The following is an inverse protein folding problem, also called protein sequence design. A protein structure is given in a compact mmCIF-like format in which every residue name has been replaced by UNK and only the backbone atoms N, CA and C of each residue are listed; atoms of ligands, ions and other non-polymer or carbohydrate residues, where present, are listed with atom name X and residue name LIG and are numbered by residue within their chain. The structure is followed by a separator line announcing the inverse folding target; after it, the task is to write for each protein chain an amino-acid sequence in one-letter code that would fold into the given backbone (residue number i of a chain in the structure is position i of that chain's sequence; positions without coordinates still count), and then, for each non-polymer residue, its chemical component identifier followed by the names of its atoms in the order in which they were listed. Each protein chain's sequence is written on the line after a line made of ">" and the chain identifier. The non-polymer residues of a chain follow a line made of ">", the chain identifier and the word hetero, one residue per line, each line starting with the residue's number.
data_IF_221787862227
#
_entry.id   IF_221787862227
#
_cell.length_a   1.000
_cell.length_b   1.000
_cell.length_c   1.000
_cell.angle_alpha   90.00
_cell.angle_beta   90.00
_cell.angle_gamma   90.00
#
_symmetry.space_group_name_H-M   'P 1'
#
loop_
_entity.id
_entity.type
_entity.pdbx_description
1 polymer ?
#
# COMPACT_ATOMS: atom_id res chain seq x y z
N UNK A 1 -51.95 -31.24 -27.43
CA UNK A 1 -50.86 -30.24 -28.46
C UNK A 1 -49.88 -29.75 -27.87
N UNK A 2 -48.57 -29.51 -28.26
CA UNK A 2 -47.67 -30.40 -28.11
C UNK A 2 -46.56 -30.21 -27.21
N UNK A 3 -45.48 -31.18 -26.94
CA UNK A 3 -44.54 -31.26 -26.03
C UNK A 3 -43.86 -30.43 -26.73
N UNK A 4 -42.82 -29.60 -25.79
CA UNK A 4 -41.52 -28.81 -26.86
C UNK A 4 -40.39 -29.10 -25.70
N UNK A 5 -39.27 -29.85 -27.17
CA UNK A 5 -38.33 -30.88 -26.45
C UNK A 5 -36.97 -29.71 -25.59
N UNK A 6 -36.61 -30.87 -24.68
CA UNK A 6 -34.83 -30.53 -24.33
C UNK A 6 -34.07 -30.65 -25.94
N UNK A 7 -33.25 -29.45 -25.41
CA UNK A 7 -32.10 -30.09 -26.09
C UNK A 7 -30.80 -29.12 -25.04
N UNK A 8 -30.10 -30.17 -24.24
CA UNK A 8 -28.51 -30.39 -23.52
C UNK A 8 -27.51 -30.04 -24.58
N UNK A 9 -26.72 -28.55 -24.34
CA UNK A 9 -25.44 -28.91 -25.16
C UNK A 9 -24.73 -29.67 -24.01
N UNK A 10 -23.13 -30.42 -25.21
CA UNK A 10 -22.65 -31.24 -24.33
C UNK A 10 -21.22 -31.11 -23.98
N UNK A 11 -21.05 -31.30 -22.65
CA UNK A 11 -19.78 -31.21 -21.95
C UNK A 11 -18.65 -31.79 -22.94
N UNK A 12 -17.75 -30.74 -23.05
CA UNK A 12 -16.42 -31.09 -23.84
C UNK A 12 -15.52 -31.60 -22.18
N UNK A 13 -15.06 -32.41 -22.57
CA UNK A 13 -13.78 -33.52 -21.77
C UNK A 13 -12.49 -33.53 -22.34
N UNK A 14 -11.89 -33.66 -20.94
CA UNK A 14 -10.65 -33.97 -20.85
C UNK A 14 -9.54 -33.48 -22.02
N UNK A 15 -8.56 -32.91 -21.70
CA UNK A 15 -7.14 -32.90 -22.25
C UNK A 15 -5.96 -32.82 -20.89
N UNK A 16 -6.00 -34.16 -20.66
CA UNK A 16 -4.59 -34.37 -20.12
C UNK A 16 -3.38 -34.58 -20.69
N UNK A 17 -2.12 -33.72 -20.40
CA UNK A 17 -1.54 -34.07 -20.56
C UNK A 17 -0.31 -33.34 -19.18
N UNK A 18 -0.05 -34.52 -18.59
CA UNK A 18 1.46 -35.19 -18.64
C UNK A 18 2.29 -34.17 -18.76
N UNK A 19 3.83 -34.94 -17.66
CA UNK A 19 4.97 -35.17 -17.34
C UNK A 19 5.74 -33.50 -17.51
N UNK A 20 6.58 -33.49 -16.51
CA UNK A 20 8.00 -33.53 -16.06
C UNK A 20 8.60 -32.04 -16.74
N UNK A 21 9.28 -31.42 -15.81
CA UNK A 21 10.40 -30.90 -15.41
C UNK A 21 11.02 -30.22 -13.83
N UNK A 22 10.96 -31.65 -13.34
CA UNK A 22 11.79 -31.82 -12.00
C UNK A 22 13.16 -30.59 -11.75
N UNK A 23 13.19 -29.35 -11.66
CA UNK A 23 13.99 -28.44 -11.66
C UNK A 23 14.34 -28.32 -9.72
N UNK A 24 15.74 -29.87 -10.09
CA UNK A 24 15.92 -30.35 -8.80
C UNK A 24 17.07 -28.92 -8.81
N UNK A 25 17.20 -28.05 -8.25
CA UNK A 25 18.05 -27.01 -7.30
C UNK A 25 18.94 -27.58 -6.07
N UNK A 26 20.03 -27.96 -6.53
CA UNK A 26 21.29 -28.21 -5.21
C UNK A 26 21.23 -27.03 -4.79
N UNK A 27 21.26 -27.07 -3.27
CA UNK A 27 21.99 -26.99 -2.20
C UNK A 27 23.39 -26.63 -2.23
N UNK A 28 24.12 -25.65 -2.22
CA UNK A 28 25.12 -25.06 -2.37
C UNK A 28 25.25 -24.40 -0.84
N UNK A 29 25.56 -25.36 0.40
CA UNK A 29 26.20 -25.15 1.29
C UNK A 29 28.18 -24.75 0.76
N UNK A 30 28.36 -23.14 0.92
CA UNK A 30 29.65 -22.96 1.34
C UNK A 30 29.67 -22.09 2.76
N UNK A 31 29.77 -22.90 4.00
CA UNK A 31 30.79 -22.22 4.80
C UNK A 31 32.14 -22.89 4.56
N UNK A 32 33.36 -22.26 4.51
CA UNK A 32 33.82 -21.08 5.81
C UNK A 32 34.34 -20.00 6.59
N UNK A 33 34.32 -19.12 7.48
CA UNK A 33 35.16 -18.84 8.72
C UNK A 33 36.40 -18.25 8.12
N UNK A 34 36.83 -16.67 7.66
CA UNK A 34 37.94 -16.18 8.68
C UNK A 34 37.28 -14.77 8.78
N UNK A 35 37.69 -14.32 9.75
CA UNK A 35 38.55 -14.68 11.26
C UNK A 35 39.77 -13.16 10.76
N UNK A 36 39.08 -12.01 11.84
CA UNK A 36 40.22 -10.76 12.29
C UNK A 36 39.39 -9.38 12.30
N UNK A 37 39.78 -8.47 13.35
CA UNK A 37 40.01 -8.38 14.77
C UNK A 37 39.36 -7.31 15.02
N UNK A 38 39.38 -6.83 16.61
CA UNK A 38 38.62 -5.80 17.03
C UNK A 38 39.76 -4.75 17.52
N UNK A 39 39.75 -3.19 17.00
CA UNK A 39 40.24 -2.22 17.27
C UNK A 39 39.50 -1.52 18.33
N UNK A 40 40.27 -1.69 19.58
CA UNK A 40 39.73 -0.98 20.71
C UNK A 40 40.62 0.10 21.14
N UNK A 41 39.93 0.81 22.15
CA UNK A 41 40.56 1.52 22.67
C UNK A 41 40.73 3.23 22.50
N UNK A 42 40.70 4.61 22.74
CA UNK A 42 40.66 4.72 24.59
C UNK A 42 39.77 5.46 24.46
N UNK A 43 39.17 5.84 25.79
CA UNK A 43 38.62 6.63 26.89
C UNK A 43 38.96 8.32 26.99
N UNK A 44 38.03 9.09 27.02
CA UNK A 44 37.92 9.47 27.92
C UNK A 44 39.00 10.51 29.08
N UNK A 45 38.19 11.45 29.99
CA UNK A 45 38.25 12.72 30.25
C UNK A 45 39.13 13.59 30.58
N UNK A 46 38.04 15.42 30.20
CA UNK A 46 38.82 16.40 31.06
C UNK A 46 37.40 17.16 30.63
N UNK A 47 37.18 17.91 31.88
CA UNK A 47 36.19 18.74 32.38
C UNK A 47 37.26 20.13 32.66
N UNK A 48 36.75 21.53 32.59
CA UNK A 48 36.65 22.32 33.02
C UNK A 48 37.91 23.33 32.98
N UNK A 49 37.12 24.07 31.92
CA UNK A 49 38.35 25.76 31.76
C UNK A 49 37.19 26.59 31.31
N UNK A 50 36.76 27.28 32.56
CA UNK A 50 37.12 29.17 32.98
C UNK A 50 36.58 29.75 31.63
N UNK A 51 35.09 30.06 31.94
CA UNK A 51 34.41 31.17 33.07
C UNK A 51 35.19 32.55 32.80
N UNK A 52 35.92 33.16 32.10
CA UNK A 52 36.45 35.25 31.90
C UNK A 52 36.80 35.19 30.48
N UNK A 53 36.12 35.56 29.78
CA UNK A 53 36.55 36.62 28.24
C UNK A 53 35.61 37.17 28.06
N UNK A 54 35.22 38.26 28.83
CA UNK A 54 34.93 39.73 28.27
C UNK A 54 33.77 39.96 27.69
N UNK A 55 32.97 40.60 28.29
CA UNK A 55 31.68 41.38 27.51
C UNK A 55 32.50 42.61 26.51
N UNK A 56 32.15 42.19 24.81
CA UNK A 56 31.18 43.22 23.93
C UNK A 56 30.48 43.02 23.67
N UNK A 57 29.79 44.45 23.66
CA UNK A 57 28.30 44.42 22.89
C UNK A 57 27.96 44.48 21.85
N UNK A 58 26.78 43.49 20.87
CA UNK A 58 26.00 43.98 19.59
C UNK A 58 24.92 43.82 20.47
N UNK A 59 24.00 44.98 20.79
CA UNK A 59 22.63 45.01 21.26
C UNK A 59 22.06 44.70 20.12
N UNK A 60 21.60 43.53 19.81
CA UNK A 60 20.86 43.31 18.69
C UNK A 60 19.56 42.96 19.51
N UNK A 61 18.42 43.90 19.47
CA UNK A 61 17.21 43.72 20.00
C UNK A 61 16.80 43.01 19.04
N UNK A 62 15.82 41.76 20.28
CA UNK A 62 15.05 40.69 19.35
C UNK A 62 13.85 41.59 18.28
N UNK A 63 14.28 41.33 17.16
CA UNK A 63 13.18 41.45 15.98
C UNK A 63 11.68 40.18 16.37
N UNK A 64 10.44 40.68 16.61
CA UNK A 64 9.94 39.09 16.74
C UNK A 64 9.40 38.77 15.59
N UNK A 65 9.48 37.43 15.76
CA UNK A 65 9.38 36.60 14.90
C UNK A 65 8.05 36.61 13.97
N UNK A 66 8.35 37.16 12.52
CA UNK A 66 7.04 37.66 11.72
C UNK A 66 6.12 36.63 11.62
N UNK A 67 5.02 36.81 11.83
CA UNK A 67 3.65 36.07 11.98
C UNK A 67 3.79 34.86 11.00
N UNK A 68 3.11 33.67 11.51
CA UNK A 68 3.41 32.59 10.62
C UNK A 68 2.90 32.69 9.60
N UNK A 69 3.69 33.46 8.09
CA UNK A 69 3.28 33.10 6.44
C UNK A 69 2.02 31.77 6.34
N UNK A 70 0.33 32.25 6.22
CA UNK A 70 -0.26 31.13 6.16
C UNK A 70 0.08 30.57 5.02
N UNK A 71 0.04 29.21 5.66
CA UNK A 71 0.94 27.74 4.92
C UNK A 71 -0.37 27.75 3.46
N UNK A 72 0.53 27.76 2.28
CA UNK A 72 0.20 28.08 0.91
C UNK A 72 -0.11 26.28 0.95
N UNK A 73 -1.57 25.70 1.04
CA UNK A 73 -2.42 24.82 0.80
C UNK A 73 -1.13 23.85 0.17
N UNK A 74 -0.44 22.97 0.23
CA UNK A 74 -0.02 22.04 -0.42
C UNK A 74 -1.05 21.48 -1.14
N UNK A 75 -0.67 21.26 -2.83
CA UNK A 75 -1.75 21.13 -3.54
C UNK A 75 -1.84 19.87 -3.92
N UNK A 76 -3.59 19.20 -3.71
CA UNK A 76 -3.83 18.17 -2.96
C UNK A 76 -3.05 17.37 -4.20
N UNK A 77 -1.75 16.36 -3.96
CA UNK A 77 -1.50 15.56 -4.79
C UNK A 77 -2.54 14.61 -5.49
N UNK A 78 -2.66 14.42 -6.14
CA UNK A 78 -3.08 12.94 -7.13
C UNK A 78 -3.03 11.77 -6.76
N UNK A 79 -2.15 11.71 -5.88
CA UNK A 79 -1.66 10.70 -4.74
C UNK A 79 -1.82 10.81 -3.39
N UNK A 80 -1.48 9.12 -3.41
CA UNK A 80 -1.26 9.62 -1.19
C UNK A 80 -0.68 7.56 -0.95
N UNK A 81 0.35 7.65 0.22
CA UNK A 81 0.62 6.78 0.51
C UNK A 81 0.39 6.31 1.65
N UNK A 82 -0.16 4.57 1.59
CA UNK A 82 -0.43 4.73 3.47
C UNK A 82 0.43 3.10 3.71
N UNK A 83 0.70 3.04 5.07
CA UNK A 83 1.87 1.99 5.32
C UNK A 83 0.59 0.92 5.80
N UNK A 84 0.25 0.18 4.52
CA UNK A 84 -0.30 -0.96 4.68
C UNK A 84 0.41 -1.87 3.43
N UNK A 85 0.25 -3.46 3.90
CA UNK A 85 0.38 -4.22 2.65
C UNK A 85 -0.77 -4.21 1.79
N UNK A 86 -0.45 -4.23 0.13
CA UNK A 86 -1.20 -4.04 -0.79
C UNK A 86 -2.75 -4.89 -1.01
N UNK A 87 -2.61 -5.95 -0.40
CA UNK A 87 -4.23 -6.64 -0.26
C UNK A 87 -5.21 -5.93 1.19
N UNK A 88 -4.58 -5.82 2.08
CA UNK A 88 -5.58 -4.97 3.13
C UNK A 88 -5.52 -3.75 2.77
N UNK A 89 -4.73 -2.72 1.99
CA UNK A 89 -5.73 -1.98 1.29
C UNK A 89 -5.71 -1.66 0.29
N UNK A 90 -5.97 -2.66 -1.13
CA UNK A 90 -7.04 -3.01 -1.56
C UNK A 90 -8.58 -3.47 -0.90
N UNK A 91 -8.44 -4.14 0.19
CA UNK A 91 -9.95 -4.38 0.45
C UNK A 91 -10.33 -3.23 1.20
N UNK A 92 -9.50 -2.18 1.87
CA UNK A 92 -9.97 -1.33 2.95
C UNK A 92 -10.67 -0.23 1.50
N UNK A 93 -10.14 -0.23 0.67
CA UNK A 93 -10.17 1.02 -0.66
C UNK A 93 -11.44 0.38 -1.11
N UNK A 94 -11.56 -1.30 -1.93
CA UNK A 94 -12.89 -1.62 -1.67
C UNK A 94 -14.21 -0.95 -0.75
N UNK A 95 -14.12 -1.27 0.21
CA UNK A 95 -15.19 -1.21 1.42
C UNK A 95 -15.59 0.45 1.26
N UNK A 96 -14.34 1.44 1.27
CA UNK A 96 -15.09 2.75 1.34
C UNK A 96 -15.65 3.30 -0.16
N UNK A 97 -14.64 3.09 -1.35
CA UNK A 97 -15.55 3.18 -2.28
C UNK A 97 -17.18 2.43 -2.09
N UNK A 98 -17.47 1.75 -1.63
CA UNK A 98 -18.78 0.92 -2.09
C UNK A 98 -19.65 1.90 -0.92
N UNK A 99 -19.09 2.09 0.14
CA UNK A 99 -19.81 3.09 1.48
C UNK A 99 -19.46 4.49 1.23
N UNK A 100 -19.05 4.98 0.38
CA UNK A 100 -19.14 6.56 0.30
C UNK A 100 -19.91 7.29 -1.07
N UNK A 101 -20.86 8.18 -0.45
CA UNK A 101 -22.23 8.63 -1.12
C UNK A 101 -21.35 9.29 -2.34
N UNK A 102 -22.37 9.45 -3.28
CA UNK A 102 -21.79 9.50 -4.34
C UNK A 102 -21.02 8.76 -5.80
N UNK A 103 -20.41 7.95 -4.82
CA UNK A 103 -19.36 7.25 -6.06
C UNK A 103 -20.19 6.02 -6.42
N UNK A 104 -19.97 5.92 -7.51
CA UNK A 104 -20.84 4.78 -8.57
C UNK A 104 -19.73 3.50 -8.90
N UNK A 105 -19.59 2.42 -8.35
CA UNK A 105 -18.58 1.36 -8.58
C UNK A 105 -19.03 1.03 -9.79
N UNK A 106 -18.10 0.88 -10.98
CA UNK A 106 -18.58 0.28 -12.03
C UNK A 106 -17.40 -1.25 -12.35
N UNK A 107 -16.31 -1.17 -11.81
CA UNK A 107 -15.07 -3.00 -11.58
C UNK A 107 -14.49 -2.46 -10.91
N UNK A 108 -13.48 -3.44 -10.85
CA UNK A 108 -12.42 -4.01 -10.54
C UNK A 108 -10.99 -4.53 -11.45
N UNK A 109 -9.97 -4.79 -10.89
CA UNK A 109 -9.10 -5.46 -11.31
C UNK A 109 -7.64 -5.77 -10.73
N UNK A 110 -7.57 -6.67 -9.70
CA UNK A 110 -6.50 -6.91 -8.98
C UNK A 110 -5.22 -7.30 -9.41
N UNK A 111 -5.58 -8.08 -10.62
CA UNK A 111 -4.05 -8.02 -11.09
C UNK A 111 -3.41 -6.44 -11.73
N UNK A 112 -4.02 -5.57 -12.35
CA UNK A 112 -3.88 -4.26 -12.55
C UNK A 112 -3.66 -3.33 -11.38
N UNK A 113 -4.16 -3.88 -10.23
CA UNK A 113 -4.60 -3.05 -8.90
C UNK A 113 -5.53 -1.92 -9.61
N UNK A 114 -6.60 -2.09 -10.37
CA UNK A 114 -7.31 -0.60 -10.24
C UNK A 114 -9.01 -1.05 -10.25
N UNK A 115 -8.87 0.03 -9.36
CA UNK A 115 -10.61 0.46 -9.49
C UNK A 115 -11.33 1.29 -10.88
N UNK A 116 -12.42 1.29 -11.11
CA UNK A 116 -13.36 1.70 -12.15
C UNK A 116 -14.19 2.48 -11.31
N UNK A 117 -14.56 3.81 -11.10
CA UNK A 117 -15.33 4.31 -10.71
C UNK A 117 -16.45 5.66 -11.09
N UNK A 118 -16.98 5.82 -10.79
CA UNK A 118 -17.69 7.42 -11.22
C UNK A 118 -18.04 8.01 -9.98
N UNK A 119 -17.62 9.60 -9.83
CA UNK A 119 -17.82 10.24 -8.73
C UNK A 119 -18.04 11.76 -9.37
N UNK A 120 -19.21 12.51 -9.02
CA UNK A 120 -19.41 13.29 -9.28
C UNK A 120 -19.84 14.00 -11.02
N UNK A 121 -20.08 12.51 -11.59
CA UNK A 121 -20.05 12.62 -13.41
C UNK A 121 -18.97 12.55 -13.54
N UNK A 122 -17.87 12.53 -13.44
CA UNK A 122 -16.60 11.93 -13.86
C UNK A 122 -15.59 10.38 -13.59
N UNK A 123 -15.72 10.11 -14.39
CA UNK A 123 -15.01 8.90 -14.25
C UNK A 123 -13.48 8.70 -13.90
N UNK A 124 -13.05 8.12 -12.88
CA UNK A 124 -11.67 8.00 -12.09
C UNK A 124 -11.21 6.57 -12.12
N UNK A 125 -9.94 6.21 -12.89
CA UNK A 125 -9.68 5.16 -12.27
C UNK A 125 -8.24 5.55 -11.30
N UNK A 126 -8.39 4.41 -9.98
CA UNK A 126 -8.11 4.36 -9.03
C UNK A 126 -7.10 3.08 -8.56
N UNK A 127 -5.78 3.65 -9.19
CA UNK A 127 -4.15 2.56 -9.40
C UNK A 127 -3.57 2.80 -7.70
N UNK A 128 -3.89 1.24 -7.26
CA UNK A 128 -3.02 0.74 -6.22
C UNK A 128 -1.78 -0.11 -6.62
N UNK A 129 -0.28 0.69 -5.68
CA UNK A 129 0.69 -0.15 -5.96
C UNK A 129 1.45 -0.47 -5.49
N UNK A 130 2.13 -1.58 -5.09
CA UNK A 130 3.67 -1.36 -3.88
C UNK A 130 4.53 -0.27 -3.92
N UNK A 131 4.53 0.54 -3.02
CA UNK A 131 5.20 1.69 -2.43
C UNK A 131 6.73 1.17 -1.50
N UNK A 132 7.63 2.15 -1.07
CA UNK A 132 8.10 1.85 0.35
C UNK A 132 8.73 3.34 0.66
N UNK A 133 8.31 3.54 2.18
CA UNK A 133 8.22 5.21 2.40
C UNK A 133 9.62 5.29 2.25
N UNK A 134 10.31 4.01 3.06
CA UNK A 134 11.86 4.62 3.46
C UNK A 134 12.33 3.36 3.09
N UNK A 135 14.09 3.51 2.72
CA UNK A 135 14.90 2.32 2.35
C UNK A 135 15.30 1.45 3.40
N UNK A 136 15.24 2.29 4.65
CA UNK A 136 15.20 1.19 6.06
C UNK A 136 14.64 0.47 6.57
N UNK A 137 13.06 1.28 6.77
CA UNK A 137 12.46 1.04 7.45
C UNK A 137 12.03 -0.56 6.64
N UNK A 138 11.79 -0.86 5.37
CA UNK A 138 11.07 -1.95 5.09
C UNK A 138 9.92 -2.44 5.09
N UNK A 139 8.90 -1.67 5.80
CA UNK A 139 7.48 -1.12 6.09
C UNK A 139 6.52 -1.38 4.68
N UNK A 140 6.17 -2.64 4.89
CA UNK A 140 5.26 -2.51 3.61
C UNK A 140 4.18 -1.82 3.24
N UNK A 141 4.68 -0.39 2.06
CA UNK A 141 3.41 0.41 2.06
C UNK A 141 2.79 0.02 0.71
N UNK A 142 1.93 1.34 -0.19
CA UNK A 142 0.60 0.91 -0.46
C UNK A 142 0.65 2.50 -0.86
N UNK A 143 0.80 2.79 -2.35
CA UNK A 143 0.69 4.16 -3.12
C UNK A 143 -0.72 3.98 -4.04
N UNK A 144 -1.93 4.52 -3.43
CA UNK A 144 -3.36 5.10 -4.08
C UNK A 144 -2.81 6.34 -4.97
N UNK A 145 -3.25 6.26 -6.60
CA UNK A 145 -3.50 7.65 -7.18
C UNK A 145 -4.72 7.20 -7.99
N UNK A 146 -5.26 8.39 -8.57
CA UNK A 146 -6.13 8.61 -9.15
C UNK A 146 -5.73 9.05 -10.73
N UNK A 147 -6.35 8.52 -11.61
CA UNK A 147 -5.75 8.66 -13.18
C UNK A 147 -7.14 9.06 -13.75
N UNK A 148 -7.46 9.61 -14.76
CA UNK A 148 -7.92 9.45 -16.12
C UNK A 148 -8.05 8.10 -16.90
N UNK A 149 -9.39 7.87 -17.72
CA UNK A 149 -9.15 7.22 -18.57
C UNK A 149 -8.15 6.83 -19.65
N UNK A 150 -7.24 7.94 -20.15
CA UNK A 150 -5.87 7.93 -20.41
C UNK A 150 -4.53 7.66 -19.54
N UNK A 151 -5.15 7.19 -18.40
CA UNK A 151 -3.28 6.64 -17.57
C UNK A 151 -3.31 7.24 -16.91
N UNK A 152 -3.17 9.10 -17.56
CA UNK A 152 -2.58 10.11 -16.46
C UNK A 152 -3.02 10.33 -14.91
N UNK A 153 -2.47 11.10 -14.37
CA UNK A 153 -2.67 12.04 -13.15
C UNK A 153 -4.02 12.60 -13.27
N UNK A 154 -4.95 12.07 -12.65
CA UNK A 154 -6.21 12.96 -12.53
C UNK A 154 -6.16 14.25 -11.30
N UNK A 155 -6.19 15.71 -11.55
CA UNK A 155 -6.07 16.22 -11.25
C UNK A 155 -7.29 17.20 -10.82
N UNK A 156 -8.63 16.92 -11.64
CA UNK A 156 -9.56 16.85 -11.41
C UNK A 156 -10.12 17.68 -9.59
N UNK A 157 -11.45 18.42 -9.50
CA UNK A 157 -11.92 18.44 -8.51
C UNK A 157 -12.37 17.53 -7.80
N UNK A 158 -13.12 16.63 -8.84
CA UNK A 158 -13.51 15.50 -8.11
C UNK A 158 -12.73 14.02 -7.86
N UNK A 159 -11.46 14.01 -8.66
CA UNK A 159 -10.17 13.11 -8.26
C UNK A 159 -10.00 13.14 -6.61
N UNK A 160 -9.60 14.97 -7.26
CA UNK A 160 -8.91 15.00 -5.56
C UNK A 160 -9.50 15.14 -4.25
N UNK A 161 -11.20 15.28 -4.40
CA UNK A 161 -11.93 15.54 -3.45
C UNK A 161 -12.11 13.56 -2.93
N UNK A 162 -11.99 13.07 -4.11
CA UNK A 162 -12.30 11.81 -3.81
C UNK A 162 -11.07 11.31 -2.89
N UNK A 163 -10.07 10.94 -3.26
CA UNK A 163 -8.78 10.96 -2.92
C UNK A 163 -8.66 11.64 -1.65
N UNK A 164 -8.54 12.79 -1.03
CA UNK A 164 -8.87 13.23 0.35
C UNK A 164 -10.07 12.34 1.22
N UNK A 165 -10.88 11.76 0.60
CA UNK A 165 -12.29 11.51 1.61
C UNK A 165 -11.79 10.51 1.89
N UNK A 166 -10.84 9.14 0.82
CA UNK A 166 -10.15 7.83 0.85
C UNK A 166 -9.17 8.22 1.85
N UNK A 167 -8.15 9.33 1.75
CA UNK A 167 -7.07 9.37 2.46
C UNK A 167 -7.15 9.79 4.11
N UNK A 168 -8.45 10.44 4.19
CA UNK A 168 -8.84 10.66 5.71
C UNK A 168 -9.73 9.43 6.52
N UNK A 169 -9.73 8.50 5.54
CA UNK A 169 -11.32 7.43 6.11
C UNK A 169 -10.50 5.90 6.03
N UNK A 170 -9.16 5.80 5.42
CA UNK A 170 -8.50 4.36 5.41
C UNK A 170 -7.58 4.18 6.64
N UNK A 171 -7.28 4.41 6.97
CA UNK A 171 -6.53 4.32 8.40
C UNK A 171 -7.56 3.40 9.02
N UNK A 172 -8.70 4.47 9.57
CA UNK A 172 -9.60 3.79 10.26
C UNK A 172 -10.25 2.46 9.50
N UNK A 173 -10.81 2.21 8.62
CA UNK A 173 -10.83 1.19 7.91
C UNK A 173 -9.98 -0.16 7.92
N UNK A 174 -8.63 0.30 8.06
CA UNK A 174 -7.58 -0.98 8.13
C UNK A 174 -7.38 -1.28 9.36
N UNK A 175 -7.71 -0.28 10.58
CA UNK A 175 -7.99 -0.53 11.22
C UNK A 175 -9.22 -1.81 11.98
N UNK A 176 -10.34 -1.16 11.46
CA UNK A 176 -11.52 -2.12 11.42
C UNK A 176 -11.32 -3.71 11.40
N UNK A 177 -10.34 -3.79 9.35
CA UNK A 177 -10.21 -5.21 8.57
C UNK A 177 -9.23 -5.85 9.92
N UNK A 178 -8.14 -5.04 10.36
CA UNK A 178 -7.65 -6.09 11.39
C UNK A 178 -8.13 -6.43 12.56
N UNK A 179 -9.05 -6.06 12.70
CA UNK A 179 -10.10 -6.61 14.23
C UNK A 179 -11.15 -7.66 13.46
N UNK A 180 -11.09 -7.66 12.24
CA UNK A 180 -11.61 -8.84 11.68
C UNK A 180 -11.15 -10.31 11.68
N UNK A 181 -12.11 -11.67 12.26
CA UNK A 181 -11.34 -12.60 12.20
C UNK A 181 -10.74 -13.48 10.75
N UNK A 182 -9.91 -13.42 10.75
CA UNK A 182 -9.47 -14.19 9.37
C UNK A 182 -10.49 -15.10 9.32
N UNK A 183 -11.12 -15.31 8.34
CA UNK A 183 -12.63 -16.56 7.71
C UNK A 183 -11.61 -17.65 7.44
N UNK A 184 -11.49 -18.24 8.67
CA UNK A 184 -10.83 -19.41 8.61
C UNK A 184 -10.76 -20.44 7.29
N UNK A 185 -9.69 -20.55 6.33
CA UNK A 185 -9.85 -21.59 5.22
C UNK A 185 -9.94 -22.85 5.94
N UNK A 186 -11.54 -23.38 5.90
CA UNK A 186 -11.87 -24.73 6.06
C UNK A 186 -10.99 -25.23 5.77
N UNK A 187 -9.81 -26.02 6.00
CA UNK A 187 -9.00 -27.13 5.21
C UNK A 187 -9.77 -28.06 4.41
N UNK A 188 -9.16 -28.70 3.21
CA UNK A 188 -9.81 -29.74 2.27
C UNK A 188 -10.58 -30.55 2.79
N UNK A 189 -11.23 -31.01 3.23
CA UNK A 189 -12.09 -32.33 3.45
C UNK A 189 -11.35 -33.44 2.77
N UNK A 190 -10.06 -34.20 2.88
CA UNK A 190 -9.80 -35.43 2.66
C UNK A 190 -11.11 -36.24 2.61
N UNK A 191 -11.35 -36.23 1.11
CA UNK A 191 -12.06 -37.67 0.32
C UNK A 191 -11.25 -38.55 0.66
N UNK A 192 -12.02 -39.55 1.84
CA UNK A 192 -11.74 -41.19 2.34
C UNK A 192 -11.93 -41.74 0.61
N UNK A 193 -10.34 -42.70 0.91
CA UNK A 193 -10.34 -43.19 -0.45
C UNK A 193 -11.36 -44.53 -0.04
N UNK A 194 -12.16 -44.83 -0.94
CA UNK A 194 -13.06 -46.02 -0.85
C UNK A 194 -12.08 -46.66 -1.43
N UNK A 195 -12.03 -48.17 -0.68
CA UNK A 195 -11.03 -49.40 -0.79
C UNK A 195 -12.04 -50.05 -2.08
#
# INVERSE_FOLDING_TARGET
>A
MPRAHRRAAPVGSIGTRDSAAHVDRPMREHTPRSARAPRRTERLPVGLLIWVLLASGCATTPTPPPPPAPAIAAAAAPEFAIAAVMLDAWNALGQLLVNTPGVTYRSRSQMMGLYDVEYRGQRILLLTRAHVLDAGTHDPSTLVQATGADGKPDTSTAALDLLRQLQARMPAELQHLSTLPDKAVTPPRKKGKRR
#
